data_IF_733672338613
#
_entry.id   IF_733672338613
#
_cell.length_a   1.000
_cell.length_b   1.000
_cell.length_c   1.000
_cell.angle_alpha   90.00
_cell.angle_beta   90.00
_cell.angle_gamma   90.00
#
_symmetry.space_group_name_H-M   'P 1'
#
loop_
_entity.id
_entity.type
_entity.pdbx_description
1 polymer ?
#
# COMPACT_ATOMS: atom_id res chain seq x y z
N UNK A 1 -10.23 1.99 -3.57
CA UNK A 1 -8.94 1.19 -3.54
C UNK A 1 -8.67 0.37 -2.75
N UNK A 2 -8.64 -0.87 -3.05
CA UNK A 2 -8.78 -2.16 -2.44
C UNK A 2 -7.30 -2.05 -1.40
N UNK A 3 -6.23 -1.90 -2.10
CA UNK A 3 -5.10 -2.19 -1.35
C UNK A 3 -4.71 -0.98 -0.35
N UNK A 4 -5.88 0.42 -0.32
CA UNK A 4 -5.29 1.22 0.71
C UNK A 4 -6.36 1.08 1.90
N UNK A 5 -7.44 0.52 1.83
CA UNK A 5 -8.45 -0.20 2.61
C UNK A 5 -8.01 -1.33 3.27
N UNK A 6 -7.14 -2.61 2.56
CA UNK A 6 -6.38 -3.54 3.16
C UNK A 6 -5.27 -2.44 4.28
N UNK A 7 -4.40 -1.88 3.39
CA UNK A 7 -3.40 -1.34 4.16
C UNK A 7 -3.95 -0.83 5.69
N UNK A 8 -5.04 0.08 5.91
CA UNK A 8 -5.51 0.48 6.86
C UNK A 8 -5.95 -0.72 7.74
N UNK A 9 -6.43 -1.71 7.25
CA UNK A 9 -6.44 -2.10 8.25
C UNK A 9 -5.76 -2.92 9.29
N UNK A 10 -4.24 -3.13 8.01
CA UNK A 10 -3.31 -3.86 8.13
C UNK A 10 -2.60 -3.18 9.59
N UNK A 11 -2.84 -1.89 9.02
CA UNK A 11 -1.90 -0.69 10.36
C UNK A 11 -2.88 -0.73 11.53
N UNK A 12 -3.77 -0.56 11.24
CA UNK A 12 -4.70 -0.08 12.53
C UNK A 12 -4.19 -1.36 13.75
N UNK A 13 -4.54 -2.89 13.10
CA UNK A 13 -4.32 -4.12 13.78
C UNK A 13 -3.01 -4.72 14.09
N UNK A 14 -2.17 -3.85 13.56
CA UNK A 14 -0.24 -4.69 13.36
C UNK A 14 0.18 -3.64 14.28
N UNK A 15 0.05 -1.80 14.17
CA UNK A 15 0.85 -0.98 14.61
C UNK A 15 0.41 -0.52 16.32
N UNK A 16 0.87 -1.03 17.34
CA UNK A 16 0.06 -0.64 18.85
C UNK A 16 -0.50 0.57 18.73
N UNK A 17 0.49 1.81 18.52
CA UNK A 17 -0.05 3.10 18.65
C UNK A 17 -1.13 3.10 17.63
N UNK A 18 -1.35 2.68 16.46
CA UNK A 18 -2.61 2.90 15.93
C UNK A 18 -3.65 2.51 16.24
N UNK A 19 -3.38 0.83 16.66
CA UNK A 19 -4.40 0.11 17.33
C UNK A 19 -5.15 0.71 18.37
N UNK A 20 -4.59 1.90 19.07
CA UNK A 20 -5.20 2.83 20.16
C UNK A 20 -5.42 4.25 19.67
N UNK A 21 -4.86 4.84 18.18
CA UNK A 21 -4.75 6.08 18.07
C UNK A 21 -5.36 6.49 16.94
N UNK A 22 -6.68 5.13 16.28
CA UNK A 22 -6.78 5.60 14.69
C UNK A 22 -7.13 6.70 14.11
N UNK A 23 -7.42 7.37 14.91
CA UNK A 23 -7.44 8.84 14.44
C UNK A 23 -6.31 9.95 13.48
N UNK A 24 -5.30 9.20 14.54
CA UNK A 24 -3.67 9.69 14.09
C UNK A 24 -3.39 9.16 12.72
N UNK A 25 -3.73 8.38 11.87
CA UNK A 25 -3.53 8.35 10.73
C UNK A 25 -4.52 8.13 9.54
N UNK A 26 -3.66 8.69 8.21
CA UNK A 26 -4.38 9.52 7.36
C UNK A 26 -3.78 8.92 5.96
N UNK A 27 -4.52 8.30 5.13
CA UNK A 27 -4.12 7.58 3.98
C UNK A 27 -4.90 8.36 2.77
N UNK A 28 -4.15 9.06 1.88
CA UNK A 28 -4.79 9.27 0.61
C UNK A 28 -3.62 9.56 -0.61
N UNK A 29 -4.34 9.39 -1.93
CA UNK A 29 -3.36 9.32 -3.17
C UNK A 29 -3.14 10.76 -3.79
N UNK A 30 -2.41 10.30 -4.29
CA UNK A 30 -1.12 11.76 -4.87
C UNK A 30 -0.66 11.00 -6.05
N UNK A 31 -0.29 11.76 -7.37
CA UNK A 31 -0.15 11.53 -8.40
C UNK A 31 -0.96 10.32 -9.19
N UNK A 32 -2.27 9.87 -9.00
CA UNK A 32 -2.93 9.01 -9.33
C UNK A 32 -3.00 9.11 -11.25
N UNK A 33 -2.81 7.67 -11.73
CA UNK A 33 -2.71 7.55 -13.36
C UNK A 33 -3.95 6.39 -13.51
N UNK A 34 -4.59 6.69 -14.81
CA UNK A 34 -5.30 5.27 -14.95
C UNK A 34 -4.91 5.09 -16.46
N UNK A 35 -4.59 3.69 -16.42
CA UNK A 35 -3.99 3.45 -17.44
C UNK A 35 -5.03 2.56 -18.29
N UNK A 36 -5.23 2.59 -19.56
CA UNK A 36 -6.19 1.75 -20.08
C UNK A 36 -5.94 0.86 -21.09
N UNK A 37 -5.95 -0.53 -20.80
CA UNK A 37 -5.45 -1.33 -21.54
C UNK A 37 -6.02 -1.66 -22.94
N UNK A 38 -5.29 -2.28 -23.63
CA UNK A 38 -5.26 -2.83 -25.56
C UNK A 38 -6.18 -3.81 -25.58
N UNK A 39 -7.22 -3.97 -24.34
CA UNK A 39 -8.02 -5.66 -24.78
C UNK A 39 -8.98 -5.08 -25.04
N UNK A 40 -9.95 -6.38 -25.24
CA UNK A 40 -11.20 -5.69 -26.02
C UNK A 40 -12.22 -5.71 -24.92
N UNK A 41 -11.94 -6.00 -23.39
CA UNK A 41 -12.60 -5.05 -22.32
C UNK A 41 -12.50 -4.13 -21.94
N UNK A 42 -13.15 -3.01 -20.73
CA UNK A 42 -12.75 -1.83 -20.32
C UNK A 42 -11.99 -2.09 -19.43
N UNK A 43 -10.87 -3.01 -19.10
CA UNK A 43 -10.12 -2.93 -17.97
C UNK A 43 -9.16 -1.87 -18.00
N UNK A 44 -8.44 -2.03 -16.57
CA UNK A 44 -7.44 -0.71 -16.79
C UNK A 44 -6.68 -1.01 -15.89
N UNK A 45 -5.56 -0.26 -15.46
CA UNK A 45 -4.63 -0.42 -13.88
C UNK A 45 -4.60 1.15 -13.69
N UNK A 46 -4.69 1.22 -12.47
CA UNK A 46 -4.37 2.16 -11.22
C UNK A 46 -2.81 2.65 -11.23
N UNK A 47 -2.05 3.50 -11.25
CA UNK A 47 -0.85 3.47 -10.87
C UNK A 47 -1.07 4.86 -10.02
N UNK A 48 -0.52 4.94 -8.72
CA UNK A 48 -0.67 5.84 -7.74
C UNK A 48 0.48 6.16 -6.93
N UNK A 49 0.17 7.21 -6.37
CA UNK A 49 1.15 7.54 -4.93
C UNK A 49 0.12 7.37 -3.22
N UNK A 50 0.39 6.10 -2.52
CA UNK A 50 0.10 6.44 -1.69
C UNK A 50 0.56 7.24 -0.63
N UNK A 51 0.22 8.02 0.25
CA UNK A 51 0.43 8.69 1.59
C UNK A 51 0.24 7.79 2.47
N UNK A 52 0.60 7.80 3.43
CA UNK A 52 0.73 7.21 4.76
C UNK A 52 1.05 8.54 5.51
N UNK A 53 0.29 9.29 6.68
CA UNK A 53 0.62 10.56 7.29
C UNK A 53 0.37 9.92 8.93
N UNK A 54 0.91 9.95 9.89
CA UNK A 54 0.72 9.73 11.32
C UNK A 54 1.35 10.56 12.06
N UNK A 55 0.42 11.65 12.34
CA UNK A 55 0.54 12.59 13.33
C UNK A 55 1.02 11.96 14.97
N UNK A 56 1.83 13.05 15.46
CA UNK A 56 2.18 12.60 16.88
C UNK A 56 2.63 11.22 17.88
N UNK A 57 3.43 10.11 16.35
CA UNK A 57 3.67 8.71 16.24
C UNK A 57 4.63 9.17 17.58
N UNK A 58 4.42 7.93 18.66
CA UNK A 58 5.16 8.10 19.94
C UNK A 58 5.84 6.46 20.10
N UNK A 59 5.68 5.76 19.14
CA UNK A 59 5.26 3.93 18.76
C UNK A 59 6.67 3.91 18.66
N UNK A 60 7.29 2.72 18.08
CA UNK A 60 8.86 2.19 17.83
C UNK A 60 8.56 2.44 16.12
N UNK A 61 9.21 3.20 15.40
CA UNK A 61 9.45 3.96 13.99
C UNK A 61 10.06 2.36 13.55
N UNK A 62 10.12 1.67 14.12
CA UNK A 62 11.35 0.69 12.42
C UNK A 62 9.84 -1.01 12.99
N UNK A 63 9.02 -0.51 14.50
CA UNK A 63 7.76 -1.63 14.15
C UNK A 63 7.06 -0.84 13.19
N UNK A 64 6.87 0.16 12.86
CA UNK A 64 5.78 0.62 11.82
C UNK A 64 6.42 0.11 10.71
N UNK A 65 7.85 0.85 10.33
CA UNK A 65 8.37 0.00 8.81
C UNK A 65 8.26 -1.23 8.15
N UNK A 66 8.51 -1.74 9.42
CA UNK A 66 8.55 -3.59 9.43
C UNK A 66 7.05 -3.93 8.75
N UNK A 67 5.78 -3.46 9.27
CA UNK A 67 4.62 -3.46 9.31
C UNK A 67 4.14 -3.40 7.84
N UNK A 68 4.35 -1.96 7.62
CA UNK A 68 4.29 -1.51 6.15
C UNK A 68 5.35 -2.17 4.78
N UNK A 69 6.46 -2.64 5.51
CA UNK A 69 7.23 -3.46 4.73
C UNK A 69 6.23 -4.60 4.32
N UNK A 70 6.09 -5.18 5.39
CA UNK A 70 5.56 -6.73 5.10
C UNK A 70 4.16 -6.84 4.41
N UNK A 71 3.15 -5.23 4.52
CA UNK A 71 2.11 -5.99 3.70
C UNK A 71 2.48 -5.37 2.17
N UNK A 72 3.58 -4.83 2.10
CA UNK A 72 4.16 -4.51 0.84
C UNK A 72 4.82 -5.76 0.30
N UNK A 73 5.41 -6.72 0.59
CA UNK A 73 5.93 -7.61 0.01
C UNK A 73 4.60 -8.78 0.10
N UNK A 74 3.68 -8.59 0.56
CA UNK A 74 2.26 -9.51 0.37
C UNK A 74 1.40 -9.14 -1.14
N UNK A 75 1.52 -7.45 -1.27
CA UNK A 75 0.39 -7.19 -2.01
C UNK A 75 0.79 -6.10 -3.22
N UNK A 76 2.79 -5.63 -3.13
CA UNK A 76 3.16 -4.98 -4.10
C UNK A 76 4.43 -5.45 -4.11
N UNK A 77 4.33 -6.63 -4.41
CA UNK A 77 6.03 -7.84 -4.24
C UNK A 77 7.39 -7.17 -5.36
N UNK A 78 6.38 -6.43 -6.10
CA UNK A 78 7.51 -5.94 -7.51
C UNK A 78 8.49 -4.79 -6.88
N UNK A 79 8.23 -4.40 -5.60
CA UNK A 79 8.44 -3.08 -5.01
C UNK A 79 9.75 -3.54 -4.48
N UNK A 80 9.87 -5.32 -4.03
CA UNK A 80 11.00 -5.58 -2.71
C UNK A 80 11.81 -6.40 -3.78
N UNK A 81 11.51 -6.67 -4.77
CA UNK A 81 11.98 -7.61 -5.91
C UNK A 81 13.02 -6.99 -6.82
N UNK A 82 12.59 -5.42 -6.91
CA UNK A 82 13.36 -5.11 -8.32
C UNK A 82 13.69 -4.16 -7.92
N UNK A 83 15.40 -3.62 -7.50
CA UNK A 83 16.45 -2.71 -6.64
C UNK A 83 15.98 -1.58 -7.57
N UNK A 84 15.96 -1.44 -8.11
CA UNK A 84 15.31 0.07 -8.98
C UNK A 84 14.20 1.16 -7.99
N UNK A 85 12.66 -0.13 -8.02
CA UNK A 85 11.81 0.25 -7.53
C UNK A 85 11.77 0.49 -5.51
N UNK A 86 12.63 -0.47 -4.95
CA UNK A 86 12.98 -0.75 -3.81
C UNK A 86 13.63 0.78 -3.56
N UNK A 87 14.62 1.41 -4.27
CA UNK A 87 14.37 2.63 -3.97
C UNK A 87 14.40 3.91 -4.25
N UNK A 88 12.69 3.66 -4.98
CA UNK A 88 11.92 4.69 -5.47
C UNK A 88 10.73 4.55 -4.99
N UNK A 89 10.62 4.07 -4.97
CA UNK A 89 9.12 3.57 -4.53
C UNK A 89 8.79 3.62 -2.98
N UNK A 90 9.66 3.37 -1.99
CA UNK A 90 9.31 2.95 -0.94
C UNK A 90 10.24 4.32 0.11
N UNK A 91 9.80 5.74 0.28
CA UNK A 91 10.25 6.61 0.70
C UNK A 91 9.36 7.02 2.53
N UNK A 92 10.15 7.20 3.00
CA UNK A 92 9.81 8.50 4.58
C UNK A 92 10.29 9.68 4.91
N UNK A 93 9.86 10.41 5.20
CA UNK A 93 10.04 11.72 5.86
C UNK A 93 9.55 11.57 7.49
N UNK A 94 10.04 11.97 8.53
CA UNK A 94 9.27 12.74 9.36
C UNK A 94 10.41 13.83 10.45
N UNK A 95 8.82 14.51 10.58
CA UNK A 95 9.21 15.98 11.66
C UNK A 95 9.11 15.39 13.11
N UNK A 96 10.68 15.50 13.64
CA UNK A 96 10.69 15.40 15.11
C UNK A 96 10.04 16.67 15.58
N UNK A 97 9.20 16.69 16.61
CA UNK A 97 8.55 17.25 17.48
C UNK A 97 9.38 17.37 19.01
N UNK A 98 9.83 16.58 19.48
CA UNK A 98 10.21 16.32 20.89
C UNK A 98 10.74 14.71 20.83
N UNK A 99 11.44 14.37 22.50
CA UNK A 99 12.24 13.01 21.95
C UNK A 99 11.43 12.03 21.89
N UNK A 100 9.80 11.79 22.33
CA UNK A 100 9.24 10.84 22.09
C UNK A 100 8.18 10.58 20.74
N UNK A 101 7.97 12.16 20.61
CA UNK A 101 7.27 11.99 19.61
C UNK A 101 7.28 12.70 17.77
N UNK A 102 6.52 12.31 16.98
CA UNK A 102 6.80 12.39 15.47
C UNK A 102 6.14 12.92 14.87
N UNK A 103 5.78 13.50 13.62
CA UNK A 103 5.19 13.31 12.49
C UNK A 103 5.88 12.55 11.16
N UNK A 104 5.23 11.48 10.95
CA UNK A 104 5.92 10.36 10.29
C UNK A 104 5.08 10.79 8.99
N UNK A 105 5.43 10.77 7.73
CA UNK A 105 4.59 10.61 6.23
C UNK A 105 5.66 9.14 5.64
N UNK A 106 5.09 8.55 5.05
CA UNK A 106 5.86 7.71 4.43
C UNK A 106 5.10 6.96 2.71
N UNK A 107 5.59 7.32 1.81
CA UNK A 107 5.11 7.52 0.36
C UNK A 107 5.65 5.80 -0.37
N UNK A 108 4.16 5.38 -1.03
CA UNK A 108 4.55 3.88 -1.60
C UNK A 108 3.93 4.35 -2.97
N UNK A 109 4.16 3.82 -3.85
CA UNK A 109 3.89 3.74 -5.29
C UNK A 109 3.24 2.42 -5.42
N UNK A 110 2.42 2.10 -5.43
CA UNK A 110 1.31 1.11 -5.89
C UNK A 110 0.18 1.21 -7.15
N UNK A 111 0.11 -0.06 -7.83
CA UNK A 111 -0.63 -0.27 -8.63
C UNK A 111 -1.90 -1.25 -8.34
N UNK A 112 -2.37 -1.03 -9.29
CA UNK A 112 -3.78 -1.97 -8.84
C UNK A 112 -4.79 -2.12 -10.29
N UNK A 113 -4.37 -3.57 -10.83
CA UNK A 113 -4.97 -3.95 -11.90
C UNK A 113 -6.44 -4.21 -11.64
N UNK A 114 -7.38 -3.83 -12.67
CA UNK A 114 -9.19 -3.82 -12.61
C UNK A 114 -9.61 -4.51 -13.59
N UNK A 115 -9.79 -5.85 -13.66
CA UNK A 115 -11.07 -6.31 -15.00
C UNK A 115 -12.21 -5.64 -15.23
N UNK A 116 -12.88 -5.30 -16.25
CA UNK A 116 -13.77 -4.87 -16.44
C UNK A 116 -14.36 -5.12 -17.30
N UNK A 117 -15.68 -5.95 -17.41
CA UNK A 117 -16.59 -6.67 -18.19
C UNK A 117 -17.91 -6.11 -18.75
N UNK A 118 -18.09 -5.72 -19.91
CA UNK A 118 -19.99 -5.39 -20.11
C UNK A 118 -20.77 -6.29 -20.25
N UNK A 119 -21.56 -6.72 -19.39
CA UNK A 119 -22.31 -7.55 -20.14
C UNK A 119 -24.18 -7.39 -19.74
N UNK A 120 -24.60 -7.24 -20.83
CA UNK A 120 -26.00 -6.55 -20.82
C UNK A 120 -26.04 -4.88 -20.61
N UNK A 121 -25.27 -4.54 -20.78
CA UNK A 121 -25.40 -3.08 -20.40
C UNK A 121 -25.11 -2.52 -18.91
N UNK A 122 -24.33 -4.07 -18.31
CA UNK A 122 -23.95 -4.05 -16.60
C UNK A 122 -21.99 -4.07 -16.87
N UNK A 123 -22.14 -3.30 -15.56
CA UNK A 123 -20.04 -3.62 -15.72
C UNK A 123 -20.17 -4.29 -14.61
N UNK A 124 -19.33 -5.62 -15.21
CA UNK A 124 -18.22 -6.85 -13.77
C UNK A 124 -17.41 -6.37 -13.91
N UNK A 125 -17.18 -6.13 -12.31
CA UNK A 125 -15.67 -5.52 -12.06
C UNK A 125 -15.00 -6.62 -10.89
N UNK A 126 -13.80 -7.23 -11.23
CA UNK A 126 -13.16 -7.92 -10.70
C UNK A 126 -11.51 -7.52 -10.19
N UNK A 127 -10.88 -6.96 -9.06
CA UNK A 127 -9.67 -6.70 -8.94
C UNK A 127 -8.83 -7.74 -9.42
N UNK A 128 -7.69 -7.70 -10.02
CA UNK A 128 -6.97 -8.78 -10.40
C UNK A 128 -5.35 -9.10 -9.17
N UNK A 129 -5.83 -10.12 -8.30
CA UNK A 129 -4.66 -10.63 -7.65
C UNK A 129 -3.41 -9.95 -8.06
N UNK A 130 -2.38 -9.50 -7.31
CA UNK A 130 -1.01 -9.60 -7.33
C UNK A 130 -0.43 -10.53 -7.46
N UNK A 131 0.73 -10.90 -8.30
CA UNK A 131 1.32 -12.11 -8.25
C UNK A 131 2.01 -12.17 -6.91
N UNK A 132 2.08 -13.64 -6.34
CA UNK A 132 2.97 -14.08 -5.29
C UNK A 132 4.79 -13.95 -5.61
N UNK A 133 4.97 -13.32 -4.34
CA UNK A 133 6.81 -13.39 -4.25
C UNK A 133 6.95 -14.89 -4.05
N UNK A 134 7.46 -15.55 -4.59
CA UNK A 134 8.60 -17.20 -4.87
C UNK A 134 8.93 -17.31 -3.45
N UNK A 135 9.75 -16.32 -2.84
CA UNK A 135 10.25 -16.51 -1.60
C UNK A 135 8.70 -16.60 -0.43
N UNK A 136 7.95 -15.20 -0.40
CA UNK A 136 6.96 -15.23 0.49
C UNK A 136 6.13 -17.07 -0.08
N UNK A 137 5.80 -17.43 -1.10
CA UNK A 137 5.69 -18.68 -0.98
C UNK A 137 5.93 -20.05 -0.15
N UNK A 138 7.26 -19.79 -0.17
CA UNK A 138 8.48 -21.02 0.81
C UNK A 138 8.06 -20.46 1.99
N UNK A 139 7.92 -19.03 2.78
CA UNK A 139 7.43 -19.24 4.10
C UNK A 139 6.13 -19.34 4.49
N UNK A 140 4.93 -19.47 3.52
CA UNK A 140 4.25 -19.81 4.25
C UNK A 140 3.51 -21.05 3.63
N UNK A 141 4.04 -22.34 3.09
CA UNK A 141 4.13 -23.62 3.06
C UNK A 141 4.52 -24.76 4.23
N UNK A 142 5.44 -23.79 5.35
CA UNK A 142 6.07 -24.14 5.71
C UNK A 142 5.20 -23.85 7.38
#
# INVERSE_FOLDING_TARGET
>A
MKKLTSLRGYLDSKVPFLKDNPENLYLFVENGRIISTLEETPSFEYEYTANIIIEHYSGDQNVLIAVVNDWLRKNQSDISANPTKRQQDFKFEAVILDNTTAHISIELNLTERVLAINKDGKYVIEATPEPVNPFDEWQTTQ
#
